data_IF_818587699265
#
_entry.id   IF_818587699265
#
_cell.length_a   1.000
_cell.length_b   1.000
_cell.length_c   1.000
_cell.angle_alpha   90.00
_cell.angle_beta   90.00
_cell.angle_gamma   90.00
#
_symmetry.space_group_name_H-M   'P 1'
#
loop_
_entity.id
_entity.type
_entity.pdbx_description
1 polymer ?
#
# COMPACT_ATOMS: atom_id res chain seq x y z
N UNK A 1 26.83 4.70 -78.80
CA UNK A 1 27.03 3.51 -78.09
C UNK A 1 26.75 4.42 -76.65
N UNK A 2 25.74 3.16 -76.55
CA UNK A 2 25.60 2.65 -75.06
C UNK A 2 25.57 3.17 -74.01
N UNK A 3 24.65 3.56 -73.34
CA UNK A 3 23.92 2.46 -72.21
C UNK A 3 24.74 2.47 -70.72
N UNK A 4 23.73 2.64 -69.99
CA UNK A 4 24.06 2.00 -68.51
C UNK A 4 22.66 2.84 -67.01
N UNK A 5 21.30 2.21 -67.45
CA UNK A 5 20.98 2.31 -66.84
C UNK A 5 20.61 1.66 -65.21
N UNK A 6 20.61 2.20 -64.02
CA UNK A 6 20.79 1.21 -62.69
C UNK A 6 19.59 1.51 -62.26
N UNK A 7 19.01 -0.07 -62.21
CA UNK A 7 17.25 -0.57 -61.74
C UNK A 7 17.14 -0.31 -59.81
N UNK A 8 16.28 -0.16 -59.61
CA UNK A 8 15.38 -0.54 -58.10
C UNK A 8 14.78 -1.30 -58.07
N UNK A 9 14.82 -2.21 -56.97
CA UNK A 9 14.16 -3.23 -56.95
C UNK A 9 12.35 -2.71 -56.38
N UNK A 10 10.98 -3.32 -57.14
CA UNK A 10 10.04 -3.62 -56.89
C UNK A 10 9.48 -4.82 -56.19
N UNK A 11 8.97 -3.87 -54.99
CA UNK A 11 8.26 -5.76 -53.89
C UNK A 11 6.79 -5.68 -54.32
N UNK A 12 6.82 -6.88 -54.99
CA UNK A 12 5.51 -6.98 -55.43
C UNK A 12 4.31 -7.40 -54.26
N UNK A 13 3.24 -7.19 -54.34
CA UNK A 13 1.82 -7.07 -53.87
C UNK A 13 1.19 -8.73 -54.37
N UNK A 14 0.66 -9.85 -53.55
CA UNK A 14 -0.56 -10.62 -53.72
C UNK A 14 -1.06 -10.32 -52.22
N UNK A 15 -1.97 -9.68 -51.98
CA UNK A 15 -3.51 -9.77 -52.90
C UNK A 15 -3.84 -11.72 -52.66
N UNK A 16 -4.61 -11.69 -51.06
CA UNK A 16 -5.75 -12.85 -51.15
C UNK A 16 -6.55 -12.55 -50.26
N UNK A 17 -7.85 -12.09 -50.58
CA UNK A 17 -8.87 -11.98 -49.73
C UNK A 17 -9.27 -13.63 -49.71
N UNK A 18 -9.75 -13.17 -48.07
CA UNK A 18 -11.33 -14.10 -47.87
C UNK A 18 -11.76 -14.22 -46.82
N UNK A 19 -13.17 -14.03 -46.70
CA UNK A 19 -13.88 -13.23 -45.77
C UNK A 19 -14.22 -14.24 -44.87
N UNK A 20 -13.86 -13.72 -43.75
CA UNK A 20 -14.66 -14.48 -42.45
C UNK A 20 -15.11 -13.08 -41.25
N UNK A 21 -16.36 -12.80 -41.35
CA UNK A 21 -16.97 -12.20 -40.05
C UNK A 21 -17.62 -13.42 -38.84
N UNK A 22 -16.89 -13.63 -37.82
CA UNK A 22 -18.36 -12.70 -36.71
C UNK A 22 -17.91 -12.05 -35.96
N UNK A 23 -19.38 -10.78 -35.75
CA UNK A 23 -18.99 -10.34 -34.42
C UNK A 23 -19.20 -10.36 -32.99
N UNK A 24 -18.93 -9.72 -31.95
CA UNK A 24 -19.56 -9.77 -30.75
C UNK A 24 -18.44 -9.08 -29.83
N UNK A 25 -19.23 -8.51 -28.64
CA UNK A 25 -18.99 -6.69 -28.17
C UNK A 25 -18.16 -6.79 -27.05
N UNK A 26 -17.78 -5.57 -27.22
CA UNK A 26 -16.97 -4.85 -25.79
C UNK A 26 -18.30 -4.52 -24.40
N UNK A 27 -17.24 -4.90 -23.59
CA UNK A 27 -18.05 -4.63 -22.28
C UNK A 27 -18.11 -3.40 -21.66
N UNK A 28 -19.20 -3.03 -21.37
CA UNK A 28 -19.40 -1.48 -21.20
C UNK A 28 -19.62 -1.26 -19.49
N UNK A 29 -18.77 -0.08 -19.18
CA UNK A 29 -18.82 -0.09 -18.24
C UNK A 29 -20.49 0.52 -17.48
N UNK A 30 -20.69 -0.39 -15.77
CA UNK A 30 -22.08 -0.24 -15.60
C UNK A 30 -22.00 1.52 -14.25
N UNK A 31 -22.57 2.30 -14.98
CA UNK A 31 -22.43 4.17 -13.79
C UNK A 31 -24.13 3.42 -13.67
N UNK A 32 -24.56 3.20 -12.62
CA UNK A 32 -25.98 3.22 -12.47
C UNK A 32 -26.51 4.61 -11.93
N UNK A 33 -27.39 5.72 -12.31
CA UNK A 33 -28.06 6.65 -11.76
C UNK A 33 -29.39 6.83 -12.05
N UNK A 34 -30.36 6.61 -11.01
CA UNK A 34 -31.76 6.66 -11.32
C UNK A 34 -32.02 7.97 -11.55
N UNK A 35 -32.87 8.43 -12.63
CA UNK A 35 -33.21 9.82 -12.82
C UNK A 35 -34.68 9.86 -13.02
N UNK A 36 -35.03 10.33 -11.79
CA UNK A 36 -36.38 10.87 -12.15
C UNK A 36 -37.16 11.63 -12.97
N UNK A 37 -38.81 10.76 -12.73
CA UNK A 37 -39.54 11.26 -14.00
C UNK A 37 -40.86 11.69 -12.92
N UNK A 38 -41.77 12.53 -13.52
CA UNK A 38 -42.85 13.44 -13.20
C UNK A 38 -44.38 12.17 -13.86
N UNK A 39 -45.19 12.84 -13.12
CA UNK A 39 -46.61 13.30 -13.62
C UNK A 39 -47.86 12.28 -13.37
N UNK A 40 -49.14 13.34 -12.81
CA UNK A 40 -50.29 12.51 -13.35
C UNK A 40 -51.42 11.69 -12.37
N UNK A 41 -51.74 12.61 -11.59
CA UNK A 41 -53.27 12.87 -10.97
C UNK A 41 -54.57 11.83 -11.82
N UNK A 42 -54.99 11.35 -10.97
CA UNK A 42 -56.29 11.81 -10.41
C UNK A 42 -57.06 10.44 -9.33
N UNK A 43 -58.71 10.61 -8.85
CA UNK A 43 -58.77 10.09 -7.60
C UNK A 43 -59.99 8.97 -7.48
N UNK A 44 -59.88 9.01 -6.36
CA UNK A 44 -61.17 8.06 -6.01
C UNK A 44 -60.93 7.13 -3.91
N UNK A 45 -62.12 7.20 -3.65
CA UNK A 45 -62.31 6.96 -2.37
C UNK A 45 -62.77 5.47 -1.71
N UNK A 46 -62.78 4.64 -0.76
CA UNK A 46 -63.51 3.93 -0.07
C UNK A 46 -62.31 3.17 1.24
N UNK A 47 -62.87 3.29 2.72
CA UNK A 47 -62.51 1.68 3.13
C UNK A 47 -61.70 1.88 4.13
N UNK A 48 -61.94 2.24 5.14
CA UNK A 48 -60.73 1.56 6.60
C UNK A 48 -61.29 0.20 6.76
N UNK A 49 -60.88 -0.63 7.25
CA UNK A 49 -60.65 -0.22 9.07
C UNK A 49 -59.15 -0.73 9.40
N UNK A 50 -59.28 -0.04 10.54
CA UNK A 50 -58.73 -0.17 12.09
C UNK A 50 -58.15 -1.54 12.22
N UNK A 51 -57.03 -1.64 12.49
CA UNK A 51 -56.82 -2.99 14.01
C UNK A 51 -56.00 -1.90 15.28
N UNK A 52 -56.69 -2.13 16.23
CA UNK A 52 -56.65 -2.21 17.44
C UNK A 52 -55.38 -3.04 17.93
N UNK A 53 -54.02 -2.56 18.06
CA UNK A 53 -52.95 -3.73 18.71
C UNK A 53 -52.72 -3.34 20.28
N UNK A 54 -53.09 -3.98 21.09
CA UNK A 54 -52.90 -3.36 22.30
C UNK A 54 -51.73 -3.81 23.23
N UNK A 55 -51.12 -2.73 23.95
CA UNK A 55 -49.77 -3.02 24.25
C UNK A 55 -49.86 -4.62 25.72
N UNK A 56 -49.25 -5.14 25.51
CA UNK A 56 -48.87 -5.81 26.05
C UNK A 56 -47.25 -6.18 26.37
N UNK A 57 -46.85 -6.17 28.28
CA UNK A 57 -45.74 -6.19 28.79
C UNK A 57 -45.07 -6.87 28.29
N UNK A 58 -44.07 -6.84 26.94
CA UNK A 58 -43.15 -7.38 27.06
C UNK A 58 -41.88 -7.65 27.32
N UNK A 59 -41.97 -8.85 28.03
CA UNK A 59 -40.73 -9.33 28.61
C UNK A 59 -39.69 -8.97 27.76
N UNK A 60 -38.41 -7.85 28.17
CA UNK A 60 -37.30 -7.52 28.02
C UNK A 60 -36.62 -8.35 27.41
N UNK A 61 -36.48 -9.11 26.15
CA UNK A 61 -35.31 -9.75 26.43
C UNK A 61 -34.07 -9.10 26.49
N UNK A 62 -33.02 -9.57 27.15
CA UNK A 62 -31.06 -8.47 27.38
C UNK A 62 -31.16 -7.92 26.33
N UNK A 63 -31.58 -6.90 26.22
CA UNK A 63 -31.15 -5.94 25.09
C UNK A 63 -29.86 -5.98 24.75
N UNK A 64 -29.61 -6.12 23.18
CA UNK A 64 -28.22 -5.39 22.70
C UNK A 64 -28.09 -4.05 22.79
N UNK A 65 -26.35 -3.97 23.69
CA UNK A 65 -26.29 -2.41 24.48
C UNK A 65 -26.64 -1.55 23.29
N UNK A 66 -27.25 -0.64 23.94
CA UNK A 66 -28.00 0.21 23.14
C UNK A 66 -26.89 0.85 22.08
N UNK A 67 -27.03 1.14 20.78
CA UNK A 67 -25.69 1.76 20.03
C UNK A 67 -25.27 3.04 20.71
N UNK A 68 -23.95 3.52 20.82
CA UNK A 68 -23.86 4.71 21.61
C UNK A 68 -24.20 5.23 20.82
N UNK A 69 -24.86 6.46 21.35
CA UNK A 69 -26.01 7.72 20.41
C UNK A 69 -24.63 8.56 19.70
N UNK A 70 -24.49 9.03 18.48
CA UNK A 70 -23.82 10.07 17.99
C UNK A 70 -23.34 10.88 18.53
N UNK A 71 -22.04 11.32 18.53
CA UNK A 71 -21.11 12.04 19.62
C UNK A 71 -22.47 13.57 19.51
N UNK A 72 -21.57 14.39 20.79
CA UNK A 72 -22.30 15.38 21.74
C UNK A 72 -22.87 16.60 20.73
N UNK A 73 -22.56 16.57 19.34
CA UNK A 73 -22.69 17.54 18.78
C UNK A 73 -24.02 17.02 17.35
N UNK A 74 -25.58 17.55 17.69
CA UNK A 74 -26.62 17.31 16.35
C UNK A 74 -25.69 17.55 15.01
N UNK A 75 -26.41 16.83 14.03
CA UNK A 75 -26.14 17.32 12.57
C UNK A 75 -26.34 18.30 12.25
N UNK A 76 -27.30 19.05 12.68
CA UNK A 76 -27.97 20.49 12.02
C UNK A 76 -26.87 21.42 12.94
N UNK A 77 -26.02 21.21 13.72
CA UNK A 77 -24.66 22.11 13.90
C UNK A 77 -24.11 22.40 13.45
N UNK A 78 -23.49 21.16 12.22
CA UNK A 78 -22.42 20.83 11.61
C UNK A 78 -22.21 21.71 10.82
N UNK A 79 -20.97 22.53 10.76
CA UNK A 79 -20.63 23.39 9.72
C UNK A 79 -20.15 22.61 8.57
N UNK A 80 -19.79 23.16 7.18
CA UNK A 80 -19.36 22.31 6.24
C UNK A 80 -17.59 22.23 6.62
N UNK A 81 -17.16 22.86 7.50
CA UNK A 81 -15.81 22.34 7.89
C UNK A 81 -15.37 21.38 9.21
N UNK A 82 -16.62 21.08 9.33
CA UNK A 82 -16.52 19.56 10.44
C UNK A 82 -16.65 18.76 9.23
N UNK A 83 -17.61 18.84 8.25
CA UNK A 83 -18.02 17.56 7.41
C UNK A 83 -16.86 17.18 7.09
N UNK A 84 -15.92 18.26 6.35
CA UNK A 84 -14.72 18.36 5.74
C UNK A 84 -13.61 17.68 6.68
N UNK A 85 -13.59 18.26 7.47
CA UNK A 85 -12.67 17.87 8.72
C UNK A 85 -12.60 16.28 8.64
N UNK A 86 -13.69 15.72 9.24
CA UNK A 86 -14.29 14.82 9.30
C UNK A 86 -13.90 13.87 7.96
N UNK A 87 -14.21 13.66 6.83
CA UNK A 87 -14.07 13.15 5.84
C UNK A 87 -12.28 12.95 6.10
N UNK A 88 -11.59 14.03 6.12
CA UNK A 88 -10.15 13.47 6.14
C UNK A 88 -9.37 12.58 7.47
N UNK A 89 -10.17 12.74 8.54
CA UNK A 89 -10.22 11.97 9.73
C UNK A 89 -10.10 10.32 9.43
N UNK A 90 -11.35 10.01 8.48
CA UNK A 90 -11.25 8.75 8.36
C UNK A 90 -10.92 8.27 7.15
N UNK A 91 -10.40 8.97 6.60
CA UNK A 91 -9.29 8.89 4.89
C UNK A 91 -8.32 8.13 5.66
N UNK A 92 -7.61 9.20 6.45
CA UNK A 92 -6.35 9.15 7.04
C UNK A 92 -6.01 7.85 7.95
N UNK A 93 -7.31 7.63 8.70
CA UNK A 93 -7.15 6.34 9.95
C UNK A 93 -7.04 4.97 8.94
N UNK A 94 -8.08 5.15 7.28
CA UNK A 94 -8.13 3.84 6.50
C UNK A 94 -6.87 3.86 5.71
N UNK A 95 -5.84 5.07 5.67
CA UNK A 95 -4.90 4.59 5.22
C UNK A 95 -4.12 4.37 6.04
N UNK A 96 -3.79 4.62 7.47
CA UNK A 96 -2.75 3.66 8.62
C UNK A 96 -3.44 2.39 8.47
N UNK A 97 -4.45 2.01 8.65
CA UNK A 97 -4.98 0.74 8.77
C UNK A 97 -4.20 -0.34 7.49
N UNK A 98 -4.42 0.64 6.29
CA UNK A 98 -3.67 -0.39 4.87
C UNK A 98 -2.64 -0.09 5.31
N UNK A 99 -1.37 0.51 5.89
CA UNK A 99 -0.29 0.89 5.99
C UNK A 99 0.20 -0.23 7.01
N UNK A 100 -0.51 -0.61 7.95
CA UNK A 100 -0.60 -1.45 9.32
C UNK A 100 -0.61 -3.30 8.43
N UNK A 101 -1.36 -3.32 7.82
CA UNK A 101 -1.80 -4.70 6.88
C UNK A 101 -0.69 -4.92 5.78
N UNK A 102 -0.35 -3.96 4.82
CA UNK A 102 0.80 -4.09 4.22
C UNK A 102 2.03 -4.58 5.09
N UNK A 103 2.21 -3.75 5.82
CA UNK A 103 3.57 -4.23 6.74
C UNK A 103 3.51 -5.87 7.13
N UNK A 104 2.15 -6.27 8.07
CA UNK A 104 2.35 -7.35 9.15
C UNK A 104 2.05 -8.11 7.64
N UNK A 105 0.88 -8.51 6.99
CA UNK A 105 0.64 -9.66 6.02
C UNK A 105 1.19 -9.54 4.69
N UNK A 106 1.85 -7.85 4.01
CA UNK A 106 2.57 -8.19 3.28
C UNK A 106 4.47 -8.36 2.88
N UNK A 107 4.82 -7.23 3.55
CA UNK A 107 6.09 -7.12 3.83
C UNK A 107 7.13 -7.84 4.77
N UNK A 108 6.93 -8.22 6.06
CA UNK A 108 7.46 -8.82 7.10
C UNK A 108 7.91 -10.51 6.40
N UNK A 109 6.49 -11.01 5.79
CA UNK A 109 6.14 -12.12 5.47
C UNK A 109 6.69 -12.74 4.09
N UNK A 110 6.86 -11.92 3.35
CA UNK A 110 7.98 -11.95 1.87
C UNK A 110 9.32 -12.07 2.11
N UNK A 111 9.36 -10.90 2.89
CA UNK A 111 10.99 -10.97 3.12
C UNK A 111 11.75 -12.32 3.76
N UNK A 112 11.14 -12.71 4.51
CA UNK A 112 11.16 -13.73 5.39
C UNK A 112 11.07 -14.87 4.74
N UNK A 113 10.20 -15.38 3.51
CA UNK A 113 10.49 -16.18 2.57
C UNK A 113 11.54 -16.19 1.66
N UNK A 114 11.80 -14.61 1.14
CA UNK A 114 13.35 -14.70 0.22
C UNK A 114 14.65 -15.04 1.25
N UNK A 115 14.74 -14.65 2.42
CA UNK A 115 15.78 -15.11 3.10
C UNK A 115 15.86 -16.78 3.08
N UNK A 116 14.68 -17.44 3.60
CA UNK A 116 14.29 -18.90 3.46
C UNK A 116 15.11 -19.58 2.28
N UNK A 117 14.28 -18.81 1.53
CA UNK A 117 14.30 -19.42 -0.32
C UNK A 117 16.22 -19.66 -0.10
N UNK A 118 17.15 -17.97 -0.20
CA UNK A 118 18.10 -17.93 -0.38
C UNK A 118 19.18 -18.86 0.61
N UNK A 119 18.27 -19.59 1.78
CA UNK A 119 19.47 -20.25 2.74
C UNK A 119 19.24 -21.92 1.86
N UNK A 120 17.91 -22.09 1.72
CA UNK A 120 17.87 -23.41 0.93
C UNK A 120 18.77 -23.33 -0.36
N UNK A 121 18.85 -21.99 -1.27
CA UNK A 121 20.18 -22.50 -2.12
C UNK A 121 21.55 -22.44 -1.70
N UNK A 122 22.24 -21.98 -0.98
CA UNK A 122 23.06 -21.77 -0.43
C UNK A 122 23.24 -23.63 0.17
N UNK A 123 22.63 -24.25 0.89
CA UNK A 123 22.19 -25.87 1.25
C UNK A 123 22.61 -26.47 -0.11
N UNK A 124 21.44 -26.25 -0.70
CA UNK A 124 21.54 -27.05 -1.99
C UNK A 124 23.10 -27.14 -2.48
N UNK A 125 23.70 -25.83 -2.64
CA UNK A 125 25.01 -25.83 -3.66
C UNK A 125 25.98 -26.49 -2.82
N UNK A 126 26.02 -26.43 -1.31
CA UNK A 126 27.01 -26.94 -0.93
C UNK A 126 26.78 -28.62 -0.60
N UNK A 127 25.77 -29.16 -0.65
CA UNK A 127 25.09 -30.41 -1.26
C UNK A 127 25.63 -30.72 -2.94
N UNK A 128 25.41 -30.33 -3.94
CA UNK A 128 25.78 -30.09 -4.78
C UNK A 128 27.29 -30.43 -5.03
N UNK A 129 28.24 -29.12 -4.21
CA UNK A 129 29.28 -29.11 -4.72
C UNK A 129 30.16 -30.32 -3.97
N UNK A 130 29.56 -31.16 -2.49
CA UNK A 130 29.86 -32.19 -1.83
C UNK A 130 30.09 -33.69 -2.74
N UNK A 131 28.84 -33.43 -3.85
CA UNK A 131 28.48 -34.49 -4.48
C UNK A 131 29.45 -34.79 -6.22
N UNK A 132 29.88 -33.20 -6.37
CA UNK A 132 30.42 -33.08 -7.07
C UNK A 132 31.94 -33.01 -7.43
N UNK A 133 32.49 -33.84 -6.51
CA UNK A 133 33.97 -34.46 -5.60
C UNK A 133 33.99 -35.79 -6.84
N UNK A 134 32.89 -36.55 -7.19
CA UNK A 134 33.37 -37.66 -7.92
C UNK A 134 32.38 -37.59 -9.07
N UNK A 135 32.13 -36.64 -9.95
CA UNK A 135 31.81 -36.88 -11.43
C UNK A 135 31.38 -35.70 -12.08
N UNK A 136 31.75 -35.49 -13.13
CA UNK A 136 31.61 -34.90 -14.44
C UNK A 136 30.37 -33.90 -14.92
N UNK A 137 29.08 -35.20 -14.43
CA UNK A 137 27.52 -35.12 -14.95
C UNK A 137 26.94 -33.45 -13.77
N UNK A 138 28.03 -33.33 -13.04
CA UNK A 138 26.90 -32.32 -12.12
C UNK A 138 27.09 -30.91 -12.57
N UNK A 139 27.22 -30.49 -13.34
CA UNK A 139 27.73 -28.76 -13.63
C UNK A 139 26.85 -28.85 -14.24
N UNK A 140 25.99 -29.09 -15.16
CA UNK A 140 24.72 -29.39 -15.74
C UNK A 140 23.46 -28.97 -14.96
N UNK A 141 23.52 -29.83 -14.04
CA UNK A 141 22.47 -30.58 -12.97
C UNK A 141 22.40 -28.48 -12.25
N UNK A 142 23.58 -28.27 -11.79
CA UNK A 142 23.67 -27.20 -10.74
C UNK A 142 23.61 -26.03 -11.73
N UNK A 143 23.51 -25.84 -13.08
CA UNK A 143 23.48 -24.57 -13.99
C UNK A 143 21.70 -24.67 -13.53
N UNK A 144 21.12 -25.86 -13.90
CA UNK A 144 19.74 -25.52 -13.92
C UNK A 144 18.95 -25.39 -12.76
N UNK A 145 19.37 -25.95 -11.75
CA UNK A 145 19.05 -25.70 -10.16
C UNK A 145 19.00 -24.18 -10.06
N UNK A 146 20.22 -23.40 -10.69
CA UNK A 146 20.90 -21.87 -10.06
C UNK A 146 20.03 -21.45 -10.76
N UNK A 147 19.75 -21.14 -11.78
CA UNK A 147 18.75 -20.74 -12.86
C UNK A 147 17.07 -20.94 -12.24
N UNK A 148 16.66 -21.94 -12.18
CA UNK A 148 15.09 -21.93 -11.50
C UNK A 148 15.86 -21.29 -10.24
N UNK A 149 16.21 -21.43 -9.12
CA UNK A 149 16.11 -20.84 -8.00
C UNK A 149 16.13 -19.07 -7.88
N UNK A 150 17.05 -18.90 -8.94
CA UNK A 150 17.45 -17.05 -9.23
C UNK A 150 16.44 -17.05 -9.80
N UNK A 151 15.30 -17.31 -10.43
CA UNK A 151 14.01 -16.99 -10.63
C UNK A 151 13.40 -16.60 -10.18
N UNK A 152 12.96 -18.04 -9.57
CA UNK A 152 12.51 -17.79 -8.07
C UNK A 152 12.43 -16.60 -6.84
N UNK A 153 13.69 -16.37 -6.96
CA UNK A 153 14.47 -15.36 -5.85
C UNK A 153 13.90 -14.11 -6.55
N UNK A 154 14.00 -13.52 -7.76
CA UNK A 154 13.99 -12.98 -8.67
C UNK A 154 12.49 -12.40 -8.26
N UNK A 155 11.63 -12.97 -8.52
CA UNK A 155 10.25 -13.52 -8.02
C UNK A 155 9.68 -12.57 -6.58
N UNK A 156 10.25 -13.05 -5.69
CA UNK A 156 10.27 -12.66 -4.40
C UNK A 156 10.58 -11.51 -4.13
N UNK A 157 11.51 -11.13 -4.52
CA UNK A 157 12.42 -9.54 -4.38
C UNK A 157 11.27 -8.81 -5.47
N UNK A 158 10.64 -8.78 -6.06
CA UNK A 158 9.94 -8.30 -6.83
C UNK A 158 8.77 -7.74 -6.67
N UNK A 159 8.13 -9.17 -5.45
CA UNK A 159 7.19 -9.06 -5.03
C UNK A 159 7.43 -8.29 -3.61
N UNK A 160 8.53 -8.27 -2.86
CA UNK A 160 8.48 -7.76 -1.53
C UNK A 160 8.91 -5.65 -2.67
N UNK A 161 9.67 -5.21 -3.52
CA UNK A 161 9.64 -3.86 -4.28
C UNK A 161 8.17 -3.53 -4.31
N UNK A 162 7.19 -4.50 -4.59
CA UNK A 162 5.53 -4.44 -5.22
C UNK A 162 5.03 -3.75 -3.98
N UNK A 163 5.04 -3.90 -2.30
CA UNK A 163 4.74 -4.01 -1.47
C UNK A 163 5.60 -2.59 -0.83
N UNK A 164 6.85 -2.48 -0.75
CA UNK A 164 7.39 -1.30 -0.58
C UNK A 164 7.07 -0.16 -1.26
N UNK A 165 6.29 -0.46 -2.90
CA UNK A 165 5.51 0.75 -3.72
C UNK A 165 4.24 1.25 -3.35
N UNK A 166 3.42 -0.13 -2.91
CA UNK A 166 2.08 0.33 -2.32
C UNK A 166 2.43 1.27 -1.17
N UNK A 167 3.30 1.06 -0.44
CA UNK A 167 3.64 1.69 0.98
C UNK A 167 4.20 3.14 1.11
N UNK A 168 5.06 3.39 -0.08
CA UNK A 168 5.47 4.91 -0.79
C UNK A 168 3.85 5.38 -1.43
N UNK A 169 2.96 4.67 -1.76
CA UNK A 169 1.75 5.22 -2.16
C UNK A 169 1.03 5.35 -0.58
N UNK A 170 0.80 4.64 0.30
CA UNK A 170 0.06 4.97 1.11
C UNK A 170 0.25 6.24 2.18
N UNK A 171 2.15 6.62 2.34
CA UNK A 171 2.47 7.43 2.81
C UNK A 171 2.26 8.89 1.90
N UNK A 172 2.45 8.83 0.91
CA UNK A 172 2.06 9.63 0.24
C UNK A 172 0.39 10.55 -0.06
N UNK A 173 -0.02 9.02 -0.06
CA UNK A 173 -1.53 9.45 0.62
C UNK A 173 -1.80 10.51 1.63
N UNK A 174 -0.83 9.77 2.71
CA UNK A 174 -1.39 10.70 4.34
C UNK A 174 -0.96 11.92 4.13
N UNK A 175 0.41 12.49 3.02
CA UNK A 175 0.93 13.53 3.01
C UNK A 175 0.18 14.30 2.13
N UNK A 176 -0.84 13.72 1.36
CA UNK A 176 -1.49 14.57 0.57
C UNK A 176 -3.09 15.21 1.79
N UNK A 177 -3.34 14.24 2.83
CA UNK A 177 -4.12 14.29 3.50
C UNK A 177 -3.47 15.66 4.60
N UNK A 178 -2.74 15.67 4.91
CA UNK A 178 -2.19 16.66 6.16
C UNK A 178 -2.30 17.96 5.10
N UNK A 179 -1.82 17.98 3.91
CA UNK A 179 -1.86 19.24 2.92
C UNK A 179 -3.04 19.89 3.36
N UNK A 180 -3.98 18.78 2.52
CA UNK A 180 -5.58 19.23 2.91
C UNK A 180 -5.68 19.51 4.04
N UNK A 181 -5.42 19.26 4.87
CA UNK A 181 -6.22 19.55 6.24
C UNK A 181 -5.44 20.86 6.90
N UNK A 182 -4.21 21.54 6.30
CA UNK A 182 -3.55 22.94 6.22
C UNK A 182 -4.65 23.46 5.12
N UNK A 183 -4.60 23.35 4.02
CA UNK A 183 -5.19 24.43 3.23
C UNK A 183 -6.75 24.31 4.12
N UNK A 184 -7.70 23.54 4.35
CA UNK A 184 -8.78 24.09 5.06
C UNK A 184 -8.96 24.84 6.41
N UNK A 185 -7.31 24.91 7.04
CA UNK A 185 -7.76 25.55 8.25
C UNK A 185 -7.02 27.20 7.41
N UNK A 186 -6.70 27.33 6.29
CA UNK A 186 -6.07 28.24 6.03
C UNK A 186 -7.48 28.95 5.17
N UNK A 187 -8.35 28.20 4.23
CA UNK A 187 -9.88 28.60 3.51
C UNK A 187 -10.60 28.95 4.64
N UNK A 188 -10.44 28.39 6.21
CA UNK A 188 -11.35 28.57 7.19
C UNK A 188 -11.09 30.06 7.83
N UNK A 189 -9.99 30.25 7.80
CA UNK A 189 -9.24 31.70 8.40
C UNK A 189 -9.51 32.49 7.37
N UNK A 190 -9.58 32.03 5.82
CA UNK A 190 -9.97 33.17 5.25
C UNK A 190 -11.67 33.55 5.51
N UNK A 191 -12.42 32.71 5.34
CA UNK A 191 -13.96 32.58 5.31
C UNK A 191 -14.80 32.67 6.58
N UNK A 192 -14.48 32.51 7.43
CA UNK A 192 -14.99 32.54 8.71
C UNK A 192 -14.51 33.14 9.96
N UNK A 193 -12.83 33.83 9.43
CA UNK A 193 -11.98 34.35 10.28
C UNK A 193 -11.51 33.43 11.20
N UNK A 194 -9.94 34.27 11.79
CA UNK A 194 -8.95 33.47 12.51
C UNK A 194 -9.87 32.91 13.62
N UNK A 195 -10.14 33.43 14.41
CA UNK A 195 -10.71 33.16 15.72
C UNK A 195 -11.61 31.75 15.41
N UNK A 196 -12.14 31.15 14.15
CA UNK A 196 -13.10 30.33 13.99
C UNK A 196 -12.08 29.24 13.79
N UNK A 197 -10.74 29.35 12.86
CA UNK A 197 -10.05 28.58 12.51
C UNK A 197 -9.17 28.36 13.88
N UNK A 198 -8.87 28.91 14.89
CA UNK A 198 -7.40 28.85 15.39
C UNK A 198 -8.06 28.56 17.16
N UNK A 199 -9.42 29.16 17.58
CA UNK A 199 -9.66 29.16 18.90
C UNK A 199 -11.49 28.38 18.62
N UNK A 200 -11.92 28.53 17.97
CA UNK A 200 -13.46 28.11 18.10
C UNK A 200 -13.11 26.31 18.41
N UNK A 201 -13.77 25.63 19.33
CA UNK A 201 -13.67 24.33 19.21
C UNK A 201 -14.26 23.53 17.78
N UNK A 202 -13.96 22.92 17.23
CA UNK A 202 -15.23 21.68 16.55
C UNK A 202 -15.70 20.80 17.21
N UNK A 203 -16.62 20.20 17.29
CA UNK A 203 -17.42 18.99 17.89
C UNK A 203 -17.38 19.40 19.44
N UNK A 204 -16.81 20.37 20.51
CA UNK A 204 -16.58 20.64 21.60
C UNK A 204 -15.11 20.45 21.88
N UNK A 205 -14.54 19.74 20.70
CA UNK A 205 -13.04 19.33 21.58
C UNK A 205 -12.11 20.02 20.82
N UNK A 206 -11.91 20.33 19.78
CA UNK A 206 -10.31 21.18 19.69
C UNK A 206 -10.19 22.20 17.99
N UNK A 207 -9.69 22.90 18.07
CA UNK A 207 -9.70 24.19 17.22
C UNK A 207 -9.68 23.15 15.65
N UNK A 208 -9.76 23.64 14.63
CA UNK A 208 -9.43 22.81 13.43
C UNK A 208 -8.12 22.81 12.99
N UNK A 209 -7.66 23.85 13.42
CA UNK A 209 -5.94 23.78 13.48
C UNK A 209 -5.56 23.06 14.40
N UNK A 210 -5.89 22.12 15.43
CA UNK A 210 -5.53 21.65 16.30
C UNK A 210 -5.56 20.05 15.42
N UNK A 211 -6.40 19.98 14.72
CA UNK A 211 -6.83 18.84 14.11
C UNK A 211 -6.04 18.38 12.73
N UNK A 212 -5.59 19.98 12.21
CA UNK A 212 -4.49 19.43 11.08
C UNK A 212 -3.49 19.32 11.67
N UNK A 213 -3.06 19.88 12.53
CA UNK A 213 -1.41 20.02 13.62
C UNK A 213 -1.43 17.94 13.79
N UNK A 214 -2.74 17.41 14.58
CA UNK A 214 -2.58 16.25 14.95
C UNK A 214 -2.82 15.04 13.78
N UNK A 215 -3.05 15.61 12.13
CA UNK A 215 -3.05 14.75 11.13
C UNK A 215 -1.26 14.89 11.23
N UNK A 216 -0.85 15.78 11.18
CA UNK A 216 0.46 15.81 10.25
C UNK A 216 1.13 15.43 11.35
N UNK A 217 1.25 15.04 12.51
CA UNK A 217 2.02 14.69 13.95
C UNK A 217 1.93 13.28 13.98
N UNK A 218 0.80 12.88 13.67
CA UNK A 218 0.37 11.11 13.30
C UNK A 218 1.06 10.76 11.96
N UNK A 219 1.03 11.56 11.16
CA UNK A 219 1.75 10.72 9.70
C UNK A 219 3.12 10.96 9.49
N UNK A 220 3.62 11.64 10.33
CA UNK A 220 5.11 11.74 10.58
C UNK A 220 6.09 10.44 10.75
N UNK A 221 5.68 9.74 12.05
CA UNK A 221 6.13 8.26 12.26
C UNK A 221 6.18 7.14 10.58
N UNK A 222 5.25 7.27 10.18
CA UNK A 222 5.08 6.30 8.99
C UNK A 222 6.12 7.16 7.67
N UNK A 223 6.26 8.13 7.67
CA UNK A 223 7.18 8.82 6.89
C UNK A 223 9.14 8.28 6.99
N UNK A 224 9.30 8.51 8.30
CA UNK A 224 10.01 7.98 9.15
C UNK A 224 10.02 6.52 9.07
N UNK A 225 9.39 6.01 9.29
CA UNK A 225 9.50 3.97 9.20
C UNK A 225 9.14 3.80 7.69
N UNK A 226 8.74 4.23 6.79
CA UNK A 226 9.14 3.97 5.34
C UNK A 226 10.77 4.27 5.20
N UNK A 227 11.62 5.47 4.99
CA UNK A 227 12.65 5.72 5.44
C UNK A 227 14.01 4.62 6.02
N UNK A 228 13.46 4.30 7.45
CA UNK A 228 14.06 3.01 7.46
C UNK A 228 13.62 1.52 7.05
N UNK A 229 12.53 1.37 6.76
CA UNK A 229 12.71 -0.02 6.29
C UNK A 229 12.85 0.08 4.45
N UNK A 230 13.51 1.15 4.16
CA UNK A 230 13.97 1.01 2.70
C UNK A 230 15.43 0.84 3.06
N UNK A 231 16.37 1.23 3.92
CA UNK A 231 17.69 0.94 4.16
C UNK A 231 17.35 -0.63 5.03
N UNK A 232 16.42 -1.31 5.41
CA UNK A 232 16.77 -2.50 6.05
C UNK A 232 16.75 -3.45 4.92
N UNK A 233 15.57 -3.13 3.76
CA UNK A 233 15.69 -3.79 2.91
C UNK A 233 16.55 -4.13 1.60
N UNK A 234 17.38 -3.12 1.93
CA UNK A 234 19.10 -2.92 1.09
C UNK A 234 20.12 -3.96 1.71
N UNK A 235 19.95 -3.85 3.47
CA UNK A 235 20.49 -4.70 3.83
C UNK A 235 20.15 -6.82 3.29
N UNK A 236 18.68 -6.43 4.15
CA UNK A 236 18.06 -8.12 3.69
C UNK A 236 17.92 -8.52 2.69
N UNK A 237 17.77 -7.75 1.69
CA UNK A 237 17.61 -7.96 -0.27
C UNK A 237 18.96 -7.94 -0.90
N UNK A 238 20.46 -8.07 0.21
CA UNK A 238 21.65 -7.94 -0.36
C UNK A 238 22.15 -9.83 -0.58
N UNK A 239 21.89 -10.45 -1.99
CA UNK A 239 22.11 -11.61 -1.91
C UNK A 239 23.77 -11.47 -2.53
N UNK A 240 24.31 -12.27 -2.01
CA UNK A 240 25.61 -12.30 -2.67
C UNK A 240 25.67 -12.83 -4.62
N UNK A 241 26.34 -12.49 -4.99
CA UNK A 241 26.43 -13.16 -6.42
C UNK A 241 26.32 -14.24 -6.17
N UNK A 242 25.52 -15.22 -7.12
CA UNK A 242 25.85 -16.23 -7.29
C UNK A 242 26.83 -16.79 -8.03
N UNK A 243 27.51 -17.73 -7.79
CA UNK A 243 29.31 -18.38 -8.38
C UNK A 243 28.66 -18.82 -9.95
N UNK A 244 29.00 -17.72 -10.88
CA UNK A 244 28.74 -17.51 -12.55
C UNK A 244 29.64 -18.56 -12.71
N UNK A 245 28.88 -19.90 -13.62
CA UNK A 245 29.68 -21.29 -14.20
C UNK A 245 30.89 -20.59 -15.03
N UNK A 246 31.25 -19.47 -15.34
CA UNK A 246 32.62 -18.92 -16.19
C UNK A 246 33.66 -19.43 -15.23
N UNK A 247 34.42 -20.45 -15.62
CA UNK A 247 35.48 -20.48 -14.76
C UNK A 247 36.61 -19.40 -15.36
N UNK A 248 36.93 -18.74 -14.01
CA UNK A 248 37.47 -17.57 -13.82
C UNK A 248 39.02 -18.02 -14.86
N UNK A 249 39.28 -17.78 -16.28
CA UNK A 249 40.42 -17.80 -17.17
C UNK A 249 41.33 -17.36 -16.32
N UNK A 250 42.88 -17.97 -15.90
CA UNK A 250 43.56 -17.40 -15.90
C UNK A 250 44.22 -15.90 -16.37
N UNK A 251 44.18 -15.03 -15.38
CA UNK A 251 44.58 -13.50 -15.14
C UNK A 251 46.01 -13.77 -16.06
N UNK A 252 46.15 -12.81 -16.62
CA UNK A 252 47.64 -12.26 -17.60
C UNK A 252 47.73 -11.64 -16.53
N UNK A 253 49.24 -11.46 -15.91
CA UNK A 253 49.94 -10.35 -14.96
C UNK A 253 50.03 -9.14 -15.43
N UNK A 254 48.98 -8.39 -16.06
CA UNK A 254 49.19 -7.05 -15.95
C UNK A 254 49.26 -6.06 -14.79
N UNK A 255 50.10 -6.09 -14.86
CA UNK A 255 50.80 -4.59 -13.63
C UNK A 255 49.61 -3.48 -14.32
N UNK A 256 48.73 -3.53 -13.08
CA UNK A 256 48.40 -1.80 -13.00
C UNK A 256 47.79 -1.93 -11.66
N UNK A 257 48.78 -0.46 -10.53
CA UNK A 257 48.60 -0.96 -9.56
C UNK A 257 47.58 0.55 -9.15
N UNK A 258 46.12 0.52 -9.20
CA UNK A 258 45.29 1.10 -8.83
C UNK A 258 44.05 0.67 -7.72
N UNK A 259 44.29 1.07 -6.42
CA UNK A 259 43.74 0.75 -5.55
C UNK A 259 42.42 0.98 -5.84
N UNK A 260 41.49 0.17 -6.67
CA UNK A 260 40.26 -0.60 -6.82
C UNK A 260 39.04 -0.68 -5.50
N UNK A 261 38.72 0.21 -4.71
CA UNK A 261 38.00 0.06 -3.52
C UNK A 261 36.84 -1.00 -4.29
N UNK A 262 37.30 -2.39 -4.65
CA UNK A 262 36.44 -3.75 -5.15
C UNK A 262 35.60 -3.55 -3.33
N UNK A 263 34.60 -2.89 -3.03
CA UNK A 263 33.52 -2.85 -2.21
C UNK A 263 33.12 -4.02 -2.56
N UNK A 264 33.78 -5.21 -2.19
CA UNK A 264 33.02 -6.84 -2.44
C UNK A 264 31.87 -6.52 -1.10
N UNK A 265 30.81 -6.35 -1.43
CA UNK A 265 29.66 -6.30 -1.18
C UNK A 265 29.80 -7.58 -0.16
N UNK A 266 30.38 -7.12 1.03
CA UNK A 266 30.34 -8.09 2.14
C UNK A 266 28.84 -8.67 2.84
N UNK A 267 28.49 -9.96 2.64
CA UNK A 267 27.43 -10.56 2.84
C UNK A 267 27.17 -10.39 4.70
N UNK A 268 26.37 -9.84 4.80
CA UNK A 268 25.66 -9.44 6.19
C UNK A 268 26.09 -10.55 6.81
N UNK A 269 26.34 -10.33 8.66
CA UNK A 269 25.85 -11.39 9.39
C UNK A 269 25.11 -12.15 9.49
N UNK A 270 24.76 -13.42 10.41
CA UNK A 270 23.63 -13.57 10.97
C UNK A 270 23.00 -12.55 11.80
N UNK A 271 23.82 -12.42 12.26
CA UNK A 271 23.23 -11.39 13.57
C UNK A 271 22.44 -10.39 13.28
N UNK A 272 23.62 -9.48 11.96
CA UNK A 272 22.74 -8.44 11.76
C UNK A 272 21.53 -8.49 10.52
N UNK A 273 21.09 -9.73 9.73
CA UNK A 273 19.48 -10.37 8.56
C UNK A 273 18.75 -10.35 10.52
N UNK A 274 19.25 -10.48 11.50
CA UNK A 274 18.13 -11.47 12.62
C UNK A 274 17.95 -9.86 13.07
N UNK A 275 18.64 -8.87 13.64
CA UNK A 275 18.22 -7.35 14.03
C UNK A 275 18.01 -6.78 12.93
N UNK A 276 17.82 -7.50 11.63
CA UNK A 276 17.12 -6.25 10.97
C UNK A 276 15.75 -6.97 10.74
N UNK A 277 15.70 -7.90 10.85
CA UNK A 277 14.34 -8.88 10.31
C UNK A 277 13.42 -8.04 11.94
N UNK A 278 14.50 -8.23 13.46
CA UNK A 278 13.75 -8.11 14.45
C UNK A 278 13.25 -6.86 14.45
N UNK A 279 13.91 -5.29 13.78
CA UNK A 279 13.61 -4.13 13.58
C UNK A 279 12.37 -4.33 12.63
N UNK A 280 12.38 -4.91 11.67
CA UNK A 280 11.05 -4.62 10.27
C UNK A 280 10.03 -5.37 11.08
N UNK A 281 10.16 -6.16 12.34
CA UNK A 281 8.93 -7.00 12.98
C UNK A 281 8.64 -5.91 14.23
N UNK A 282 9.40 -5.41 14.58
CA UNK A 282 8.83 -4.46 15.55
C UNK A 282 8.40 -2.79 15.42
N UNK A 283 8.71 -2.50 13.92
CA UNK A 283 8.83 -1.41 13.09
C UNK A 283 7.14 -1.20 13.59
N UNK A 284 5.95 -1.64 12.69
CA UNK A 284 4.66 -1.40 12.45
C UNK A 284 3.98 -1.10 13.91
N UNK A 285 4.60 -0.51 15.42
CA UNK A 285 4.36 -0.78 17.04
C UNK A 285 4.97 0.33 17.25
N UNK A 286 5.33 1.34 16.38
CA UNK A 286 6.01 2.88 17.30
C UNK A 286 4.79 3.92 17.25
N UNK A 287 4.44 3.36 19.08
CA UNK A 287 2.81 4.59 19.40
C UNK A 287 3.78 5.67 19.75
N UNK A 288 3.62 6.56 18.61
CA UNK A 288 3.87 8.01 18.47
C UNK A 288 4.17 8.53 19.75
N UNK A 289 5.41 8.94 20.24
CA UNK A 289 5.87 9.67 21.28
C UNK A 289 5.15 10.90 21.54
N UNK A 290 3.84 11.27 20.97
CA UNK A 290 3.37 12.48 20.72
C UNK A 290 2.60 12.94 22.03
N UNK A 291 3.48 13.86 23.21
CA UNK A 291 2.77 14.92 24.15
C UNK A 291 2.46 13.34 25.07
N UNK A 292 2.05 14.58 26.37
CA UNK A 292 1.92 13.88 27.54
C UNK A 292 0.27 13.56 27.77
N UNK A 293 -0.32 12.96 26.46
CA UNK A 293 -2.02 12.85 26.47
C UNK A 293 -1.73 11.57 25.48
N UNK A 294 -0.66 11.19 25.05
CA UNK A 294 -0.50 10.48 23.89
C UNK A 294 -0.49 10.00 22.33
N UNK A 295 -0.48 8.86 21.37
CA UNK A 295 -1.03 9.03 20.24
C UNK A 295 -2.12 8.27 20.32
N UNK A 296 -2.61 7.31 21.46
CA UNK A 296 -3.42 6.69 22.14
C UNK A 296 -5.18 7.52 22.27
N UNK A 297 -4.55 9.00 23.16
CA UNK A 297 -5.14 9.87 23.49
C UNK A 297 -6.37 10.36 22.29
N UNK A 298 -5.36 10.79 20.83
CA UNK A 298 -5.76 11.13 19.90
C UNK A 298 -6.55 10.18 19.10
N UNK A 299 -6.61 8.97 19.14
CA UNK A 299 -7.01 7.64 18.64
C UNK A 299 -8.49 7.18 19.50
N UNK A 300 -8.27 7.48 20.70
CA UNK A 300 -9.98 7.61 21.65
C UNK A 300 -11.06 8.43 21.23
N UNK A 301 -10.01 9.72 20.98
CA UNK A 301 -10.78 11.06 20.73
C UNK A 301 -11.03 10.95 19.49
N UNK A 302 -10.42 10.62 18.13
CA UNK A 302 -11.26 10.20 17.27
C UNK A 302 -12.12 8.46 17.09
N UNK A 303 -11.70 7.53 17.98
CA UNK A 303 -12.56 6.60 18.35
C UNK A 303 -13.93 6.87 18.52
N UNK A 304 -14.05 7.81 20.03
CA UNK A 304 -15.50 8.47 20.43
C UNK A 304 -15.97 9.02 19.33
N UNK A 305 -15.31 10.36 18.69
CA UNK A 305 -15.44 11.06 18.05
C UNK A 305 -15.87 11.35 16.45
N UNK A 306 -14.84 10.22 16.51
CA UNK A 306 -15.07 9.82 14.77
C UNK A 306 -15.60 7.99 14.34
N UNK A 307 -15.28 7.41 15.36
CA UNK A 307 -15.89 6.31 15.38
C UNK A 307 -16.91 5.52 15.45
N UNK A 308 -17.79 7.18 16.29
CA UNK A 308 -19.22 6.51 15.39
C UNK A 308 -19.98 6.75 14.17
N UNK A 309 -19.02 6.99 13.36
CA UNK A 309 -19.20 7.60 12.22
C UNK A 309 -19.00 6.78 10.46
N UNK A 310 -18.13 5.36 11.07
CA UNK A 310 -18.17 4.71 10.02
C UNK A 310 -19.13 3.97 10.44
N UNK A 311 -20.24 4.51 10.38
CA UNK A 311 -21.85 3.17 10.10
C UNK A 311 -22.89 3.84 9.14
#
# INVERSE_FOLDING_TARGET
>A
MARGKGGTPRRNQAHLDDDYSPTSPSPSSNTNSPSRRTASTTPGPAGSPARLNSPGPATAAPGLPAKPERGPTPLTAETTYHSRTRQLLVEHRKLRRQWNELIIRGLVGRTKAALELWVDVELALKAIDKQAKGDKVTSAVRAGYLFAQSAKLSDQVAAVEAVFASLTEVTQGMALLVDRAEYLVVEAAKTRGTLFAFREPLWVTWPLSRFADGVAALSKPYADSLALIRAQLDVLLLFPELPSSTPSTAASPSSDDRPSAERTRRRPTNEQLQAALSLLAVQPLLPGKASDAGAEAWEEVLAVEVGGWER
#
